data_IF_983000909906
#
_entry.id   IF_983000909906
#
_cell.length_a   1.000
_cell.length_b   1.000
_cell.length_c   1.000
_cell.angle_alpha   90.00
_cell.angle_beta   90.00
_cell.angle_gamma   90.00
#
_symmetry.space_group_name_H-M   'P 1'
#
loop_
_entity.id
_entity.type
_entity.pdbx_description
1 polymer ?
#
# COMPACT_ATOMS: atom_id res chain seq x y z
N UNK A 1 -8.77 6.01 -5.42
CA UNK A 1 -7.35 5.13 -5.98
C UNK A 1 -6.51 4.92 -4.79
N UNK A 2 -6.01 5.76 -4.20
CA UNK A 2 -5.19 5.05 -2.50
C UNK A 2 -6.21 4.17 -1.62
N UNK A 3 -7.48 4.60 -1.46
CA UNK A 3 -7.84 4.06 -0.69
C UNK A 3 -8.24 2.23 -1.12
N UNK A 4 -8.85 2.30 -1.99
CA UNK A 4 -8.65 0.98 -2.85
C UNK A 4 -7.46 0.25 -2.93
N UNK A 5 -6.40 1.23 -3.53
CA UNK A 5 -5.50 0.43 -3.10
C UNK A 5 -4.93 -0.01 -2.07
N UNK A 6 -4.82 1.01 -1.13
CA UNK A 6 -4.79 0.21 0.75
C UNK A 6 -5.48 -0.94 0.76
N UNK A 7 -6.70 -0.89 0.57
CA UNK A 7 -7.90 -2.11 0.97
C UNK A 7 -7.21 -3.50 0.45
N UNK A 8 -7.41 -2.78 -0.98
CA UNK A 8 -6.00 -4.78 -1.31
C UNK A 8 -4.65 -4.69 -0.90
N UNK A 9 -3.76 -3.61 -0.40
CA UNK A 9 -2.85 -4.15 0.29
C UNK A 9 -3.15 -4.75 1.60
N UNK A 10 -4.30 -3.96 2.23
CA UNK A 10 -4.41 -4.34 3.13
C UNK A 10 -4.85 -6.03 3.53
N UNK A 11 -6.00 -6.23 2.62
CA UNK A 11 -5.92 -7.61 1.97
C UNK A 11 -5.16 -8.50 1.80
N UNK A 12 -4.03 -8.20 0.64
CA UNK A 12 -2.61 -9.09 0.75
C UNK A 12 -1.94 -9.39 1.92
N UNK A 13 -1.64 -8.32 2.66
CA UNK A 13 -0.89 -7.92 4.14
C UNK A 13 -1.71 -8.79 5.17
N UNK A 14 -3.10 -9.35 4.89
CA UNK A 14 -3.48 -10.41 5.89
C UNK A 14 -3.10 -11.88 5.38
N UNK A 15 -3.03 -11.29 4.06
CA UNK A 15 -2.80 -13.40 4.03
C UNK A 15 -0.54 -12.93 3.12
N UNK A 16 -0.29 -12.10 3.66
CA UNK A 16 0.91 -12.38 3.33
C UNK A 16 1.51 -11.50 4.69
N UNK A 17 2.44 -11.51 5.16
CA UNK A 17 3.61 -10.71 6.52
C UNK A 17 4.59 -10.36 5.44
N UNK A 18 5.14 -10.47 3.88
CA UNK A 18 6.09 -9.55 3.65
C UNK A 18 5.90 -8.48 3.16
N UNK A 19 7.13 -7.49 2.85
CA UNK A 19 7.14 -6.35 2.08
C UNK A 19 5.70 -6.55 1.10
N UNK A 20 5.26 -5.72 0.81
CA UNK A 20 4.17 -5.44 -0.24
C UNK A 20 4.58 -4.50 -1.06
N UNK A 21 4.74 -3.71 -2.18
CA UNK A 21 4.92 -2.98 -3.26
C UNK A 21 3.50 -2.40 -3.30
N UNK A 22 2.98 -0.89 -3.16
CA UNK A 22 2.22 -0.38 -3.44
C UNK A 22 2.39 1.24 -4.47
N UNK A 23 2.55 0.47 -5.34
CA UNK A 23 2.22 1.25 -6.94
C UNK A 23 0.72 1.83 -7.18
N UNK A 24 0.58 3.42 -7.41
CA UNK A 24 -0.07 4.51 -8.01
C UNK A 24 -0.21 4.92 -9.21
N UNK A 25 -0.41 5.08 -10.31
CA UNK A 25 -0.31 5.42 -10.98
C UNK A 25 -1.22 7.07 -11.23
N UNK A 26 -0.87 7.74 -11.98
CA UNK A 26 -1.44 9.08 -11.85
C UNK A 26 -1.80 9.73 -10.81
N UNK A 27 -0.84 9.41 -9.36
CA UNK A 27 -1.88 9.67 -8.20
C UNK A 27 -1.55 11.20 -7.55
N UNK A 28 -0.59 12.18 -7.93
CA UNK A 28 -0.74 13.32 -8.08
C UNK A 28 0.10 14.16 -9.09
N UNK A 29 -0.87 14.62 -9.63
CA UNK A 29 -0.50 15.79 -10.68
C UNK A 29 0.41 14.74 -11.85
N UNK A 30 -0.68 14.21 -12.27
CA UNK A 30 0.31 12.72 -13.16
C UNK A 30 1.72 11.90 -12.96
N UNK A 31 1.99 12.24 -11.36
CA UNK A 31 2.79 11.43 -10.94
C UNK A 31 2.69 10.19 -10.59
N UNK A 32 3.55 8.92 -10.62
CA UNK A 32 3.07 7.71 -10.05
C UNK A 32 3.98 7.86 -8.83
N UNK A 33 3.23 7.23 -7.99
CA UNK A 33 3.45 6.99 -6.09
C UNK A 33 3.92 5.34 -5.93
N UNK A 34 5.24 5.41 -6.43
CA UNK A 34 5.32 3.93 -5.81
C UNK A 34 6.11 4.03 -4.40
N UNK A 35 5.45 2.71 -3.95
CA UNK A 35 5.77 2.89 -2.81
C UNK A 35 6.51 1.49 -1.92
N UNK A 36 6.55 0.97 -0.54
CA UNK A 36 6.57 -0.50 -0.14
C UNK A 36 5.89 -0.16 0.89
N UNK A 37 5.09 -1.32 2.04
CA UNK A 37 4.59 -1.21 2.96
C UNK A 37 4.56 -2.71 3.71
N UNK A 38 4.88 -2.68 4.95
CA UNK A 38 4.89 -3.97 5.93
C UNK A 38 3.61 -4.03 6.48
N UNK A 39 3.52 -5.18 7.07
CA UNK A 39 2.03 -5.23 8.20
C UNK A 39 2.47 -4.66 9.98
N UNK A 40 4.07 -4.97 10.07
CA UNK A 40 4.49 -4.25 11.51
C UNK A 40 4.38 -2.50 10.93
N UNK A 41 4.62 -2.38 10.13
CA UNK A 41 4.49 -0.44 9.42
C UNK A 41 3.44 -0.24 9.92
N UNK A 42 2.34 -0.80 8.94
CA UNK A 42 0.74 -0.37 9.54
C UNK A 42 0.59 -0.96 10.77
N UNK A 43 0.72 -1.45 11.45
CA UNK A 43 0.55 -2.12 12.82
C UNK A 43 1.19 -1.07 13.46
N UNK A 44 1.89 -0.25 13.46
CA UNK A 44 3.07 1.43 14.11
C UNK A 44 1.75 2.72 14.02
N UNK A 45 1.02 2.56 12.79
CA UNK A 45 0.13 3.93 12.26
C UNK A 45 -1.04 3.69 13.13
N UNK A 46 -1.86 2.54 13.33
CA UNK A 46 -3.14 2.41 13.35
C UNK A 46 -3.11 2.00 14.97
#
# INVERSE_FOLDING_TARGET
RLLQEVEKLKKQMSANSTKLPLNIECFMEDRDVTGDMQRSQMEQIC
#
